data_IF_364487670691
#
_entry.id   IF_364487670691
#
_cell.length_a   1.000
_cell.length_b   1.000
_cell.length_c   1.000
_cell.angle_alpha   90.00
_cell.angle_beta   90.00
_cell.angle_gamma   90.00
#
_symmetry.space_group_name_H-M   'P 1'
#
loop_
_entity.id
_entity.type
_entity.pdbx_description
1 polymer ?
#
# COMPACT_ATOMS: atom_id res chain seq x y z
N UNK A 1 12.13 4.11 -17.74
CA UNK A 1 11.47 5.21 -17.17
C UNK A 1 9.70 4.34 -16.75
N UNK A 2 9.03 3.71 -17.92
CA UNK A 2 7.84 3.56 -17.90
C UNK A 2 7.26 2.19 -16.83
N UNK A 3 8.67 1.26 -17.20
CA UNK A 3 8.67 0.06 -16.00
C UNK A 3 8.80 0.10 -14.49
N UNK A 4 9.26 1.66 -14.21
CA UNK A 4 9.86 1.80 -13.12
C UNK A 4 8.64 2.67 -12.68
N UNK A 5 8.10 3.22 -13.20
CA UNK A 5 6.74 4.03 -12.71
C UNK A 5 5.65 3.05 -12.36
N UNK A 6 5.27 2.25 -13.86
CA UNK A 6 4.37 1.21 -13.15
C UNK A 6 4.55 0.27 -11.94
N UNK A 7 5.87 -0.11 -11.84
CA UNK A 7 6.24 -0.84 -10.48
C UNK A 7 6.03 0.22 -9.40
N UNK A 8 6.38 1.49 -9.37
CA UNK A 8 6.15 2.48 -7.76
C UNK A 8 4.79 3.01 -7.73
N UNK A 9 3.76 2.70 -9.03
CA UNK A 9 2.18 3.27 -8.43
C UNK A 9 1.37 2.28 -8.01
N UNK A 10 2.19 0.82 -8.04
CA UNK A 10 1.32 -0.07 -7.48
C UNK A 10 1.02 -0.01 -5.74
N UNK A 11 2.14 0.30 -5.35
CA UNK A 11 2.26 0.52 -3.74
C UNK A 11 1.83 1.57 -3.16
N UNK A 12 1.62 2.71 -3.96
CA UNK A 12 1.67 3.87 -3.72
C UNK A 12 0.34 4.73 -4.34
N UNK A 13 -0.05 4.91 -5.06
CA UNK A 13 -1.63 5.73 -5.51
C UNK A 13 -2.59 4.87 -5.73
N UNK A 14 -2.08 3.24 -6.20
CA UNK A 14 -2.93 2.18 -6.25
C UNK A 14 -3.15 1.25 -5.20
N UNK A 15 -2.87 1.68 -4.00
CA UNK A 15 -2.57 1.33 -2.59
C UNK A 15 -3.34 2.38 -1.53
N UNK A 16 -3.98 3.31 -1.88
CA UNK A 16 -5.07 4.18 -1.50
C UNK A 16 -6.17 4.19 -1.80
N UNK A 17 -7.49 4.56 -0.85
CA UNK A 17 -8.26 5.03 -0.75
C UNK A 17 -9.43 5.70 0.24
N UNK A 18 -9.63 7.27 -0.30
CA UNK A 18 -10.33 7.99 0.62
C UNK A 18 -11.89 7.63 1.00
N UNK A 19 -12.92 7.18 0.16
CA UNK A 19 -13.96 6.82 0.39
C UNK A 19 -14.86 5.80 -1.14
N UNK A 20 -13.81 5.44 -1.81
CA UNK A 20 -13.74 4.34 -2.78
C UNK A 20 -14.09 4.89 -4.12
N UNK A 21 -14.34 5.79 -4.42
CA UNK A 21 -14.60 6.35 -5.75
C UNK A 21 -13.40 6.87 -6.45
N UNK A 22 -13.33 6.00 -7.59
CA UNK A 22 -11.99 6.42 -8.67
C UNK A 22 -12.19 7.47 -9.64
N UNK A 23 -11.63 8.59 -9.74
CA UNK A 23 -11.70 9.36 -10.40
C UNK A 23 -11.94 8.97 -11.68
N UNK A 24 -12.29 9.80 -12.36
CA UNK A 24 -12.29 10.02 -14.02
C UNK A 24 -10.73 10.57 -14.71
N UNK A 25 -10.31 10.54 -14.03
CA UNK A 25 -9.57 12.12 -14.27
C UNK A 25 -8.14 11.66 -13.56
N UNK A 26 -7.62 10.65 -12.85
CA UNK A 26 -6.34 9.98 -12.13
C UNK A 26 -5.71 10.01 -12.96
N UNK A 27 -4.11 10.79 -13.09
CA UNK A 27 -3.03 10.31 -14.01
C UNK A 27 -1.91 10.83 -13.47
N UNK A 28 -1.16 10.30 -13.33
CA UNK A 28 0.17 10.13 -13.08
C UNK A 28 1.38 10.46 -14.28
N UNK A 29 2.53 11.40 -14.26
CA UNK A 29 3.55 11.60 -15.04
C UNK A 29 5.11 11.75 -14.61
N UNK A 30 5.53 11.34 -15.12
CA UNK A 30 6.83 10.91 -15.67
C UNK A 30 7.88 11.59 -16.54
N UNK A 31 8.52 12.62 -15.97
CA UNK A 31 9.27 13.44 -17.05
C UNK A 31 11.18 13.17 -16.35
N UNK A 32 11.87 12.90 -17.42
CA UNK A 32 13.31 13.23 -17.03
C UNK A 32 14.14 13.84 -17.85
N UNK A 33 14.22 15.06 -18.28
CA UNK A 33 15.22 16.17 -19.04
C UNK A 33 16.61 15.70 -19.40
N UNK A 34 17.62 15.08 -18.42
CA UNK A 34 18.73 14.32 -18.61
C UNK A 34 19.86 15.64 -17.73
N UNK A 35 18.83 16.60 -17.03
CA UNK A 35 20.33 17.69 -16.24
C UNK A 35 21.42 17.09 -15.55
N UNK A 36 21.11 15.40 -14.90
CA UNK A 36 21.99 15.55 -13.76
C UNK A 36 23.08 14.43 -14.52
N UNK A 37 23.05 13.95 -16.11
CA UNK A 37 23.98 13.45 -16.83
C UNK A 37 25.40 13.62 -16.92
N UNK A 38 25.27 14.87 -16.61
CA UNK A 38 26.70 15.60 -16.68
C UNK A 38 27.33 15.54 -15.03
N UNK A 39 28.19 15.53 -14.65
CA UNK A 39 29.27 15.10 -13.52
C UNK A 39 30.52 15.46 -13.62
N UNK A 40 30.66 16.49 -12.81
CA UNK A 40 32.48 16.97 -13.29
C UNK A 40 32.74 17.15 -14.99
N UNK A 41 32.12 17.31 -15.60
CA UNK A 41 32.49 17.44 -16.99
C UNK A 41 32.79 15.99 -17.54
N UNK A 42 32.11 14.59 -16.81
CA UNK A 42 31.82 13.36 -17.28
C UNK A 42 30.71 13.46 -17.49
N UNK A 43 29.85 12.61 -18.77
CA UNK A 43 29.03 12.09 -19.31
C UNK A 43 28.67 10.81 -18.75
N UNK A 44 27.93 10.57 -17.59
CA UNK A 44 27.18 9.35 -17.40
C UNK A 44 26.35 8.73 -18.40
N UNK A 45 26.78 7.26 -18.20
CA UNK A 45 25.76 6.33 -19.23
C UNK A 45 24.22 6.17 -18.54
N UNK A 46 23.66 5.90 -19.50
CA UNK A 46 21.53 6.33 -19.28
C UNK A 46 21.93 5.14 -17.97
N UNK A 47 20.90 5.16 -17.21
CA UNK A 47 20.03 4.01 -16.05
C UNK A 47 19.76 3.07 -16.99
N UNK A 48 19.97 1.76 -16.85
CA UNK A 48 19.34 0.53 -18.17
C UNK A 48 19.35 -0.98 -17.04
N UNK A 49 18.20 -1.48 -17.19
CA UNK A 49 17.69 -2.54 -16.56
C UNK A 49 18.65 -3.37 -16.43
N UNK A 50 19.55 -3.65 -18.01
CA UNK A 50 20.31 -4.72 -18.22
C UNK A 50 21.59 -4.27 -17.84
N UNK A 51 22.11 -3.15 -18.27
CA UNK A 51 23.41 -2.62 -18.30
C UNK A 51 24.15 -1.99 -16.97
N UNK A 52 23.33 -1.62 -16.35
CA UNK A 52 23.29 -0.77 -15.16
C UNK A 52 22.37 -1.22 -13.87
N UNK A 53 22.39 -2.84 -13.59
CA UNK A 53 20.75 -3.05 -12.94
C UNK A 53 21.27 -2.60 -11.54
N UNK A 54 22.30 -2.25 -10.81
CA UNK A 54 22.55 -1.88 -9.33
C UNK A 54 22.08 -0.26 -9.64
N UNK A 55 22.24 0.54 -10.65
CA UNK A 55 21.32 2.20 -10.59
C UNK A 55 20.14 1.83 -10.77
N UNK A 56 19.85 0.98 -11.43
CA UNK A 56 18.22 1.44 -11.79
C UNK A 56 17.27 0.23 -10.63
N UNK A 57 17.71 -0.28 -9.72
CA UNK A 57 17.11 -0.68 -8.60
C UNK A 57 17.02 0.40 -7.46
N UNK A 58 18.25 0.94 -7.36
CA UNK A 58 18.38 2.51 -6.25
C UNK A 58 17.68 3.52 -6.92
N UNK A 59 17.22 3.93 -8.12
CA UNK A 59 16.28 4.64 -8.71
C UNK A 59 14.56 4.28 -8.79
N UNK A 60 14.80 3.08 -9.09
CA UNK A 60 13.46 2.31 -8.56
C UNK A 60 12.90 2.22 -7.28
N UNK A 61 13.62 2.14 -6.25
CA UNK A 61 13.46 2.32 -4.84
C UNK A 61 12.95 4.08 -4.46
N UNK A 62 14.00 4.36 -4.83
CA UNK A 62 14.10 6.18 -4.26
C UNK A 62 12.39 6.23 -5.27
N UNK A 63 12.16 6.10 -6.42
CA UNK A 63 11.23 6.77 -6.88
C UNK A 63 9.65 5.62 -5.97
N UNK A 64 9.84 5.07 -5.38
CA UNK A 64 8.94 4.07 -5.97
C UNK A 64 8.58 5.18 -4.11
N UNK A 65 9.67 5.24 -2.89
CA UNK A 65 9.68 5.55 -1.40
C UNK A 65 8.90 6.88 -1.58
N UNK A 66 9.27 7.50 -2.68
CA UNK A 66 8.56 9.31 -2.95
C UNK A 66 7.33 9.06 -3.50
N UNK A 67 6.84 8.15 -4.41
CA UNK A 67 4.96 8.19 -4.46
C UNK A 67 4.41 7.43 -3.54
N UNK A 68 4.86 6.56 -2.82
CA UNK A 68 4.52 6.34 -1.75
C UNK A 68 3.92 7.10 -0.57
N UNK A 69 5.35 8.21 -0.30
CA UNK A 69 4.98 9.32 0.69
C UNK A 69 3.85 10.32 0.01
N UNK A 70 4.09 10.52 -1.35
CA UNK A 70 3.15 11.72 -1.96
C UNK A 70 1.56 10.86 -2.04
N UNK A 71 1.50 9.70 -1.68
CA UNK A 71 0.48 8.70 -2.08
C UNK A 71 -0.23 9.14 -0.24
N UNK A 72 0.25 9.11 0.61
CA UNK A 72 0.47 9.44 1.77
C UNK A 72 -0.66 10.45 2.78
N UNK A 73 0.33 11.65 1.69
CA UNK A 73 -0.13 13.37 1.45
C UNK A 73 -1.62 13.10 1.17
N UNK A 74 -1.98 12.94 -0.10
CA UNK A 74 -3.33 12.24 -0.47
C UNK A 74 -4.49 11.98 0.63
N UNK A 75 -4.29 10.84 1.21
CA UNK A 75 -4.83 10.59 2.52
C UNK A 75 -5.27 11.34 3.21
N UNK A 76 -3.86 12.20 4.13
CA UNK A 76 -3.65 12.80 4.95
C UNK A 76 -4.69 14.45 4.81
N UNK A 77 -4.59 14.49 3.47
CA UNK A 77 -5.61 15.70 2.79
C UNK A 77 -7.16 15.00 2.61
N UNK A 78 -7.05 13.89 2.50
CA UNK A 78 -8.77 13.48 2.89
C UNK A 78 -9.85 13.96 3.07
N UNK A 79 -10.75 14.50 2.56
CA UNK A 79 -12.55 14.86 2.80
C UNK A 79 -12.71 15.01 4.53
N UNK A 80 -11.93 16.00 5.60
CA UNK A 80 -12.67 15.65 6.79
C UNK A 80 -12.11 14.54 7.49
N UNK A 81 -10.98 13.67 6.85
CA UNK A 81 -10.12 12.97 7.36
C UNK A 81 -9.42 12.95 8.62
N UNK A 82 -9.45 12.46 9.69
CA UNK A 82 -9.08 12.88 11.04
C UNK A 82 -8.04 12.04 11.59
N UNK A 83 -8.23 10.62 10.73
CA UNK A 83 -7.38 9.37 11.53
C UNK A 83 -6.52 8.80 9.91
N UNK A 84 -5.31 8.88 10.06
CA UNK A 84 -4.62 7.88 9.03
C UNK A 84 -4.57 6.68 9.57
N UNK A 85 -5.04 5.67 8.92
CA UNK A 85 -5.43 4.32 8.74
C UNK A 85 -4.30 3.49 8.04
N UNK A 86 -3.47 2.33 8.03
CA UNK A 86 -2.90 1.74 7.35
C UNK A 86 -3.04 0.21 7.78
N UNK A 87 -3.90 -0.59 6.79
CA UNK A 87 -4.24 -1.78 6.89
C UNK A 87 -3.21 -2.49 5.96
N UNK A 88 -2.72 -3.69 7.27
CA UNK A 88 -1.68 -5.31 6.20
C UNK A 88 -2.32 -6.15 6.71
N UNK A 89 -2.18 -7.24 5.49
CA UNK A 89 -2.70 -8.35 5.40
C UNK A 89 -1.77 -8.80 5.06
N UNK A 90 -1.15 -10.18 6.27
CA UNK A 90 -0.15 -11.20 5.73
C UNK A 90 -0.19 -12.53 5.65
N UNK A 91 0.62 -13.76 5.62
CA UNK A 91 -0.33 -15.03 5.42
C UNK A 91 -1.22 -15.14 4.38
N UNK A 92 -1.20 -14.30 3.24
CA UNK A 92 -2.27 -14.63 2.37
C UNK A 92 -1.53 -15.31 1.09
N UNK A 93 -2.34 -16.05 0.04
CA UNK A 93 -1.34 -17.26 -0.73
C UNK A 93 -0.54 -15.83 -2.02
N UNK A 94 -1.70 -15.01 -2.44
CA UNK A 94 -1.19 -14.45 -3.85
C UNK A 94 -1.81 -12.86 -3.24
N UNK A 95 -0.60 -12.41 -3.98
CA UNK A 95 -0.99 -10.82 -4.36
C UNK A 95 -2.63 -10.14 -4.18
N UNK A 96 -3.38 -10.76 -4.91
CA UNK A 96 -4.72 -9.95 -5.22
C UNK A 96 -5.48 -10.49 -4.01
N UNK A 97 -5.41 -11.52 -3.38
CA UNK A 97 -5.73 -11.39 -1.88
C UNK A 97 -5.90 -10.46 -0.86
N UNK A 98 -4.31 -10.44 -1.27
CA UNK A 98 -4.06 -9.35 0.25
C UNK A 98 -5.08 -7.63 -0.40
N UNK A 99 -4.96 -7.53 -1.71
CA UNK A 99 -5.10 -6.28 -2.14
C UNK A 99 -6.60 -6.16 -2.39
N UNK A 100 -7.50 -7.20 -2.17
CA UNK A 100 -8.88 -7.94 -2.04
C UNK A 100 -9.47 -7.28 -0.67
N UNK A 101 -9.01 -8.10 0.07
CA UNK A 101 -9.35 -7.21 1.71
C UNK A 101 -9.03 -6.41 2.29
N UNK A 102 -7.43 -5.79 1.79
CA UNK A 102 -7.19 -4.11 2.03
C UNK A 102 -8.21 -3.41 1.50
N UNK A 103 -8.46 -3.62 0.41
CA UNK A 103 -9.35 -2.84 -0.44
C UNK A 103 -11.21 -2.41 0.34
N UNK A 104 -11.31 -3.79 0.51
CA UNK A 104 -12.45 -3.66 1.11
C UNK A 104 -12.63 -3.12 2.93
N UNK A 105 -11.62 -3.48 3.28
CA UNK A 105 -11.76 -3.00 4.66
C UNK A 105 -11.57 -1.33 4.67
N UNK A 106 -11.06 -0.74 3.61
CA UNK A 106 -10.90 0.76 3.24
C UNK A 106 -11.68 1.30 2.79
N UNK A 107 -12.50 0.32 2.40
CA UNK A 107 -13.75 0.99 1.67
C UNK A 107 -15.08 1.00 2.41
N UNK A 108 -14.74 0.02 3.64
CA UNK A 108 -16.35 -0.50 4.56
C UNK A 108 -16.61 0.85 5.27
N UNK A 109 -17.72 1.30 5.26
CA UNK A 109 -18.38 2.26 5.72
C UNK A 109 -17.93 2.19 7.51
N UNK A 110 -18.57 0.75 7.72
CA UNK A 110 -18.68 0.18 8.83
C UNK A 110 -17.11 -0.04 10.04
N UNK A 111 -16.42 -0.37 8.75
CA UNK A 111 -15.03 -0.62 9.23
C UNK A 111 -14.71 1.47 9.87
N UNK A 112 -14.56 2.02 8.88
CA UNK A 112 -14.26 3.37 9.00
C UNK A 112 -15.05 4.57 10.33
N UNK A 113 -16.24 4.14 10.13
CA UNK A 113 -17.08 4.41 11.56
C UNK A 113 -16.25 4.14 12.51
N UNK A 114 -16.15 2.79 12.77
CA UNK A 114 -15.34 2.20 13.87
C UNK A 114 -14.44 2.83 14.30
N UNK A 115 -13.38 2.99 13.41
CA UNK A 115 -12.00 3.47 13.09
C UNK A 115 -12.57 4.83 14.48
N UNK A 116 -12.47 5.65 13.38
CA UNK A 116 -13.72 7.37 13.67
C UNK A 116 -13.85 7.58 14.92
N UNK A 117 -14.52 6.01 15.51
CA UNK A 117 -14.73 6.64 16.81
C UNK A 117 -13.93 6.02 18.23
N UNK A 118 -12.74 5.74 17.67
CA UNK A 118 -11.89 4.67 18.03
C UNK A 118 -12.52 3.47 19.19
N UNK A 119 -13.41 2.76 18.12
CA UNK A 119 -14.34 1.90 18.82
C UNK A 119 -13.90 0.64 18.10
N UNK A 120 -12.84 -0.35 18.96
CA UNK A 120 -12.48 -1.57 18.80
C UNK A 120 -13.12 -2.84 18.35
N UNK A 121 -14.20 -2.10 17.98
CA UNK A 121 -15.09 -3.10 17.05
C UNK A 121 -14.73 -3.62 15.79
N UNK A 122 -13.83 -5.21 16.89
CA UNK A 122 -12.77 -5.69 15.59
C UNK A 122 -13.35 -6.58 14.65
N UNK A 123 -14.61 -6.84 14.92
CA UNK A 123 -15.38 -8.12 14.03
C UNK A 123 -15.72 -7.25 12.85
N UNK A 124 -16.03 -6.13 12.75
CA UNK A 124 -16.22 -5.48 11.93
C UNK A 124 -14.99 -5.91 10.49
N UNK A 125 -13.74 -6.31 10.90
CA UNK A 125 -12.74 -6.57 9.96
C UNK A 125 -12.78 -7.84 9.37
N UNK A 126 -12.75 -9.06 10.67
CA UNK A 126 -13.28 -10.18 9.65
C UNK A 126 -14.39 -10.42 8.92
N UNK A 127 -15.38 -10.18 9.11
CA UNK A 127 -16.69 -9.26 8.37
C UNK A 127 -16.50 -9.47 6.79
N UNK A 128 -15.28 -8.22 6.55
CA UNK A 128 -15.26 -7.44 5.85
C UNK A 128 -14.36 -8.17 4.70
N UNK A 129 -13.19 -9.00 5.69
CA UNK A 129 -12.28 -10.13 4.57
C UNK A 129 -12.92 -10.99 4.53
N UNK A 130 -14.34 -11.89 4.97
CA UNK A 130 -14.79 -12.92 4.89
C UNK A 130 -15.71 -12.66 3.54
N UNK A 131 -16.35 -11.24 2.98
CA UNK A 131 -17.36 -10.85 2.20
C UNK A 131 -16.53 -10.31 0.37
N UNK A 132 -15.27 -10.82 0.71
CA UNK A 132 -14.57 -10.78 -1.11
C UNK A 132 -14.28 -12.41 -1.53
N UNK A 133 -13.66 -11.91 -2.42
CA UNK A 133 -13.40 -13.44 -3.97
C UNK A 133 -11.91 -13.56 -2.88
N UNK A 134 -11.57 -14.51 -2.85
CA UNK A 134 -10.18 -15.19 -2.16
C UNK A 134 -9.81 -16.18 -3.25
N UNK A 135 -8.47 -16.65 -3.45
CA UNK A 135 -7.76 -17.56 -4.32
C UNK A 135 -8.17 -19.46 -3.87
N UNK A 136 -8.17 -19.27 -1.86
CA UNK A 136 -8.55 -20.37 -0.82
C UNK A 136 -9.53 -20.45 0.36
N UNK A 137 -10.51 -20.67 0.48
CA UNK A 137 -11.20 -20.53 1.62
C UNK A 137 -10.69 -20.06 2.91
N UNK A 138 -11.40 -18.98 3.40
CA UNK A 138 -10.24 -18.56 4.60
C UNK A 138 -11.25 -19.66 5.52
N UNK A 139 -10.31 -20.23 6.59
CA UNK A 139 -9.96 -20.54 8.09
C UNK A 139 -10.45 -20.10 9.36
N UNK A 140 -11.75 -19.77 9.86
CA UNK A 140 -12.02 -18.36 10.40
C UNK A 140 -11.25 -18.83 12.41
N UNK A 141 -10.91 -20.08 12.21
CA UNK A 141 -10.20 -20.26 13.55
C UNK A 141 -8.80 -19.89 13.48
N UNK A 142 -7.81 -19.60 11.98
CA UNK A 142 -7.07 -18.82 11.71
C UNK A 142 -6.72 -17.98 11.43
N UNK A 143 -7.35 -16.89 11.62
CA UNK A 143 -7.47 -14.99 11.61
C UNK A 143 -7.45 -15.01 12.68
N UNK A 144 -5.97 -13.77 12.99
CA UNK A 144 -6.09 -12.89 13.76
C UNK A 144 -5.50 -11.55 13.54
N UNK A 145 -6.88 -10.56 14.49
CA UNK A 145 -7.09 -9.24 14.07
C UNK A 145 -6.07 -8.30 15.03
N UNK A 146 -4.68 -7.65 14.84
CA UNK A 146 -4.05 -6.79 15.79
C UNK A 146 -4.31 -5.03 15.73
N UNK A 147 -4.84 -4.67 16.26
CA UNK A 147 -4.53 -2.76 16.49
C UNK A 147 -3.11 -2.03 17.09
N UNK A 148 -2.60 -1.28 16.46
CA UNK A 148 -1.38 -0.81 16.98
C UNK A 148 -1.76 0.91 16.73
N UNK A 149 -1.55 1.47 17.64
CA UNK A 149 -1.17 2.60 17.16
C UNK A 149 0.29 3.25 17.51
N UNK A 150 1.05 4.47 16.77
CA UNK A 150 2.04 4.44 16.53
C UNK A 150 1.70 5.89 16.87
N UNK A 151 2.68 6.67 17.71
CA UNK A 151 2.66 8.33 18.06
C UNK A 151 3.22 9.12 17.22
N UNK A 152 2.64 9.58 16.37
CA UNK A 152 2.34 10.88 15.08
C UNK A 152 1.24 11.69 15.55
N UNK A 153 1.57 13.05 15.02
CA UNK A 153 0.62 14.13 15.73
C UNK A 153 -1.00 13.72 15.16
N UNK A 154 -1.16 12.53 13.68
CA UNK A 154 -2.52 12.30 13.78
C UNK A 154 -2.68 10.61 13.99
N UNK A 155 -3.61 10.20 14.44
CA UNK A 155 -3.38 8.81 15.53
C UNK A 155 -3.09 7.84 14.17
N UNK A 156 -2.52 7.14 14.16
CA UNK A 156 -2.13 6.12 13.43
C UNK A 156 -2.50 5.03 13.53
N UNK A 157 -3.57 4.54 12.99
CA UNK A 157 -3.99 2.90 13.92
C UNK A 157 -3.42 1.91 12.40
N UNK A 158 -2.64 1.00 12.85
CA UNK A 158 -2.35 -0.35 12.39
C UNK A 158 -3.32 -1.67 12.39
N UNK A 159 -3.89 -2.07 10.95
CA UNK A 159 -4.39 -3.10 11.12
C UNK A 159 -3.86 -4.10 10.24
N UNK A 160 -3.25 -5.03 11.44
CA UNK A 160 -2.73 -6.43 10.97
C UNK A 160 -3.89 -7.56 10.83
N UNK A 161 -4.25 -8.21 9.55
CA UNK A 161 -4.84 -9.45 9.02
C UNK A 161 -4.06 -10.56 9.27
N UNK A 162 -3.58 -11.85 10.49
CA UNK A 162 -2.97 -12.55 9.91
C UNK A 162 -3.49 -13.92 9.51
N UNK A 163 -3.24 -14.95 8.25
CA UNK A 163 -3.94 -16.21 7.79
C UNK A 163 -2.85 -17.13 8.37
N UNK A 164 -2.87 -17.75 9.21
CA UNK A 164 -2.25 -18.72 10.01
C UNK A 164 -2.61 -19.92 8.54
N UNK A 165 -2.06 -20.50 7.81
CA UNK A 165 -2.18 -21.41 7.26
C UNK A 165 -1.69 -21.83 5.85
N UNK A 166 -0.69 -21.15 5.63
CA UNK A 166 0.65 -21.11 4.29
C UNK A 166 2.05 -21.10 4.96
N UNK A 167 2.86 -22.58 4.86
CA UNK A 167 4.13 -22.64 4.89
C UNK A 167 5.01 -21.95 4.15
N UNK A 168 6.44 -21.47 5.49
CA UNK A 168 6.92 -20.13 4.65
C UNK A 168 7.96 -19.93 3.64
N UNK A 169 6.86 -20.16 2.58
CA UNK A 169 7.60 -19.65 1.28
C UNK A 169 8.06 -18.61 1.59
N UNK A 170 8.87 -18.23 0.86
CA UNK A 170 9.67 -16.85 0.98
C UNK A 170 9.24 -15.68 0.29
N UNK A 171 7.97 -15.26 0.15
CA UNK A 171 7.59 -13.65 0.21
C UNK A 171 8.73 -12.56 1.20
N UNK A 172 9.88 -12.63 0.84
CA UNK A 172 10.25 -12.06 1.63
C UNK A 172 9.63 -10.07 1.96
N UNK A 173 9.46 -9.47 2.98
CA UNK A 173 9.66 -8.16 3.04
C UNK A 173 8.37 -7.41 2.15
N UNK A 174 7.62 -7.64 1.38
CA UNK A 174 6.37 -6.79 0.96
C UNK A 174 5.49 -7.01 1.76
N UNK A 175 5.70 -5.92 2.81
CA UNK A 175 4.28 -5.68 3.62
C UNK A 175 3.51 -4.61 3.03
N UNK A 176 2.66 -5.49 2.06
CA UNK A 176 1.60 -4.44 1.20
C UNK A 176 0.49 -3.77 2.72
N UNK A 177 0.63 -2.58 2.14
CA UNK A 177 -0.16 -1.59 3.16
C UNK A 177 -1.24 -0.99 1.91
N UNK A 178 -2.46 -0.91 2.67
CA UNK A 178 -3.50 -0.09 2.16
C UNK A 178 -3.58 1.23 2.96
N UNK A 179 -3.68 2.68 2.18
CA UNK A 179 -3.82 3.46 3.41
C UNK A 179 -5.37 4.40 3.08
N UNK A 180 -5.87 4.77 4.24
CA UNK A 180 -7.48 5.33 4.15
C UNK A 180 -7.56 6.03 5.42
#
# INVERSE_FOLDING_TARGET
LQPVLTYAVKPSFNSISVDGDMSTNDTILLLANGAAAEKNGVMLEEIDKETDKEAFEVFKKELTDFTVDLAKLVIRDGQGATKFVTATVKGAPIYEDVHHVTSRISTSALAKTALYREDANWRRVPATTCSVPLSSPLHPNKVSVTYGTTSLPVLVQQLYVLAHSFTPQRIANDHFAQYF
#
